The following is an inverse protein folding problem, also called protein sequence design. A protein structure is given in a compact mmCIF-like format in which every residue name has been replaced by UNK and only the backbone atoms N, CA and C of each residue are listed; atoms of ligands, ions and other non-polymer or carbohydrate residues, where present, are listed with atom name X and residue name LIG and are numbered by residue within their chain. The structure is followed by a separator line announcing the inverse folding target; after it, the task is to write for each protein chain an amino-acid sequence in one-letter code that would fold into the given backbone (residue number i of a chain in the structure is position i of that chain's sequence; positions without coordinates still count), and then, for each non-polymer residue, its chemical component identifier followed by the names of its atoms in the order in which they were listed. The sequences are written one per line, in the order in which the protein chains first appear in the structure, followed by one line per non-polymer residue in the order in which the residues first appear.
data_IF_973080846313
#
_entry.id   IF_973080846313
#
_cell.length_a   1.000
_cell.length_b   1.000
_cell.length_c   1.000
_cell.angle_alpha   90.00
_cell.angle_beta   90.00
_cell.angle_gamma   90.00
#
_symmetry.space_group_name_H-M   'P 1'
#
loop_
_entity.id
_entity.type
_entity.pdbx_description
1 polymer ?
#
# COMPACT_ATOMS: atom_id res chain seq x y z
N UNK A 1 15.10 -31.67 -33.92
CA UNK A 1 13.93 -30.80 -33.53
C UNK A 1 14.28 -29.70 -32.70
N UNK A 2 14.09 -28.60 -33.91
CA UNK A 2 14.70 -27.43 -33.80
C UNK A 2 13.53 -26.84 -32.53
N UNK A 3 14.10 -26.19 -31.53
CA UNK A 3 13.63 -24.97 -30.41
C UNK A 3 13.19 -23.84 -31.28
N UNK A 4 12.11 -23.71 -31.93
CA UNK A 4 12.21 -22.01 -32.01
C UNK A 4 11.95 -21.41 -30.68
N UNK A 5 13.40 -20.65 -30.69
CA UNK A 5 13.59 -19.91 -29.48
C UNK A 5 12.65 -18.83 -29.38
N UNK A 6 11.78 -18.65 -28.01
CA UNK A 6 10.73 -17.83 -28.59
C UNK A 6 11.12 -16.38 -28.36
N UNK A 7 11.68 -15.58 -29.28
CA UNK A 7 11.67 -13.81 -28.60
C UNK A 7 11.66 -13.30 -27.69
N UNK A 8 12.26 -13.55 -26.63
CA UNK A 8 12.08 -12.24 -25.03
C UNK A 8 11.81 -11.16 -25.75
N UNK A 9 10.52 -10.65 -25.09
CA UNK A 9 9.96 -9.07 -25.33
C UNK A 9 10.65 -7.82 -23.95
N UNK A 10 11.13 -7.40 -24.63
CA UNK A 10 11.39 -5.81 -23.34
C UNK A 10 10.17 -5.44 -22.77
N UNK A 11 9.75 -5.54 -21.62
CA UNK A 11 8.90 -4.56 -21.13
C UNK A 11 8.77 -2.95 -21.34
N UNK A 12 9.73 -2.71 -21.15
CA UNK A 12 10.14 -1.21 -21.31
C UNK A 12 9.58 -0.68 -23.30
N UNK A 13 9.52 -1.62 -23.87
CA UNK A 13 9.25 -1.53 -25.28
C UNK A 13 7.95 -1.52 -25.89
N UNK A 14 7.31 -2.56 -24.63
CA UNK A 14 5.82 -2.74 -24.62
C UNK A 14 4.56 -0.90 -23.70
N UNK A 15 5.92 -0.71 -23.07
CA UNK A 15 5.40 0.09 -22.02
C UNK A 15 5.37 1.77 -22.29
N UNK A 16 6.47 1.95 -23.07
CA UNK A 16 6.96 3.24 -22.95
C UNK A 16 7.33 3.72 -24.84
N UNK A 17 6.30 3.08 -25.66
CA UNK A 17 6.25 3.35 -26.97
C UNK A 17 5.00 5.05 -27.05
N UNK A 18 5.87 5.64 -27.07
CA UNK A 18 5.03 7.05 -27.10
C UNK A 18 3.29 6.79 -28.23
N UNK A 19 2.37 6.91 -27.96
CA UNK A 19 1.10 6.76 -28.94
C UNK A 19 0.17 7.45 -28.52
N UNK A 20 -0.91 8.47 -29.23
CA UNK A 20 -1.84 8.85 -28.34
C UNK A 20 -3.42 8.22 -28.66
N UNK A 21 -2.77 7.02 -29.80
CA UNK A 21 -4.46 6.69 -30.45
C UNK A 21 -4.55 5.92 -29.10
N UNK A 22 -6.20 5.81 -28.73
CA UNK A 22 -6.97 5.32 -28.13
C UNK A 22 -6.58 3.41 -28.25
N UNK A 23 -6.55 3.02 -29.15
CA UNK A 23 -6.11 1.92 -29.67
C UNK A 23 -4.71 1.49 -28.99
N UNK A 24 -3.39 2.17 -28.83
CA UNK A 24 -2.71 1.73 -28.20
C UNK A 24 -2.54 2.42 -26.50
N UNK A 25 -3.16 3.63 -25.89
CA UNK A 25 -3.39 3.60 -24.61
C UNK A 25 -4.52 2.30 -24.32
N UNK A 26 -5.30 1.95 -25.12
CA UNK A 26 -5.72 0.81 -24.51
C UNK A 26 -5.33 -0.59 -24.60
N UNK A 27 -4.07 -0.92 -25.10
CA UNK A 27 -3.44 -1.65 -25.24
C UNK A 27 -2.41 -1.85 -24.28
N UNK A 28 -1.91 -0.50 -24.25
CA UNK A 28 -1.11 -0.34 -23.01
C UNK A 28 -1.56 -0.60 -21.20
N UNK A 29 -2.57 0.01 -21.27
CA UNK A 29 -3.77 -0.06 -20.04
C UNK A 29 -4.30 -1.67 -20.27
N UNK A 30 -4.45 -2.59 -20.83
CA UNK A 30 -4.13 -4.16 -20.54
C UNK A 30 -2.65 -4.54 -20.51
N UNK A 31 -2.20 -4.92 -21.06
CA UNK A 31 -0.81 -4.84 -20.53
C UNK A 31 -0.36 -4.51 -19.28
N UNK A 32 -0.46 -3.24 -18.49
CA UNK A 32 0.32 -2.87 -16.93
C UNK A 32 -0.78 -3.72 -16.11
N UNK A 33 -2.09 -4.10 -16.78
CA UNK A 33 -3.07 -4.66 -15.55
C UNK A 33 -2.81 -6.21 -15.63
N UNK A 34 -2.31 -6.67 -16.90
CA UNK A 34 -1.67 -8.11 -16.55
C UNK A 34 -0.42 -8.24 -16.22
N UNK A 35 0.43 -7.26 -15.91
CA UNK A 35 1.62 -7.20 -15.43
C UNK A 35 1.81 -7.33 -13.49
N UNK A 36 0.90 -6.18 -13.25
CA UNK A 36 0.37 -5.76 -12.42
C UNK A 36 -0.34 -7.05 -11.25
N UNK A 37 -1.61 -7.97 -12.24
CA UNK A 37 -1.79 -8.76 -11.66
C UNK A 37 -1.55 -10.12 -12.63
N UNK A 38 -0.96 -10.58 -12.74
CA UNK A 38 -0.68 -11.91 -13.09
C UNK A 38 -1.53 -13.40 -13.40
N UNK A 39 -2.04 -13.59 -14.45
CA UNK A 39 -3.25 -14.45 -14.01
C UNK A 39 -4.60 -13.79 -14.04
N UNK A 40 -4.86 -12.19 -13.88
CA UNK A 40 -6.13 -11.92 -14.30
C UNK A 40 -7.44 -12.07 -15.26
N UNK A 41 -8.35 -12.66 -14.93
CA UNK A 41 -9.38 -12.74 -16.04
C UNK A 41 -9.71 -11.65 -16.81
N UNK A 42 -9.78 -12.16 -18.16
CA UNK A 42 -10.61 -11.03 -19.40
C UNK A 42 -12.21 -10.23 -18.47
N UNK A 43 -12.29 -10.75 -17.63
CA UNK A 43 -13.76 -10.17 -16.78
C UNK A 43 -13.06 -8.96 -16.07
N UNK A 44 -12.35 -9.62 -15.24
CA UNK A 44 -11.56 -8.75 -14.32
C UNK A 44 -10.99 -7.67 -14.97
N UNK A 45 -10.24 -7.89 -15.83
CA UNK A 45 -9.49 -6.71 -16.93
C UNK A 45 -10.55 -5.28 -17.15
N UNK A 46 -11.88 -5.53 -18.10
CA UNK A 46 -12.78 -5.02 -18.34
C UNK A 46 -13.30 -4.33 -17.08
N UNK A 47 -13.71 -5.09 -16.19
CA UNK A 47 -13.88 -4.37 -14.84
C UNK A 47 -13.10 -3.18 -14.03
N UNK A 48 -11.70 -3.88 -14.46
CA UNK A 48 -10.85 -3.04 -13.70
C UNK A 48 -10.34 -1.92 -14.60
N UNK A 49 -10.39 -1.75 -15.54
CA UNK A 49 -10.06 -0.81 -16.96
C UNK A 49 -11.21 0.11 -16.88
N UNK A 50 -12.24 -0.34 -16.76
CA UNK A 50 -13.44 0.41 -17.28
C UNK A 50 -13.51 0.20 -18.42
N UNK A 51 -13.87 -0.40 -19.25
CA UNK A 51 -13.69 -0.96 -20.85
C UNK A 51 -14.70 -2.42 -21.30
N UNK A 52 -15.08 -2.10 -22.25
CA UNK A 52 -16.12 -2.90 -22.50
C UNK A 52 -15.35 -4.19 -22.73
N UNK A 53 -16.07 -5.10 -22.08
CA UNK A 53 -15.74 -7.27 -22.86
C UNK A 53 -15.22 -6.99 -24.05
N UNK A 54 -15.58 -6.63 -24.87
CA UNK A 54 -15.51 -6.70 -26.59
C UNK A 54 -14.14 -6.11 -26.48
N UNK A 55 -13.72 -5.06 -26.32
CA UNK A 55 -12.54 -3.93 -26.40
C UNK A 55 -11.33 -4.81 -25.65
N UNK A 56 -11.57 -5.03 -24.57
CA UNK A 56 -10.57 -6.35 -23.94
C UNK A 56 -10.16 -7.72 -24.43
N UNK A 57 -11.64 -8.22 -24.67
CA UNK A 57 -11.52 -9.61 -26.31
C UNK A 57 -10.52 -9.08 -27.22
N UNK A 58 -10.88 -8.42 -27.77
CA UNK A 58 -10.14 -7.86 -28.99
C UNK A 58 -8.81 -7.52 -28.99
N UNK A 59 -8.24 -6.75 -28.21
CA UNK A 59 -6.71 -6.34 -27.41
C UNK A 59 -6.44 -7.85 -26.78
N UNK A 60 -6.31 -8.60 -26.31
CA UNK A 60 -6.11 -9.55 -25.50
C UNK A 60 -5.74 -10.91 -26.75
N UNK A 61 -7.06 -10.70 -27.80
CA UNK A 61 -6.76 -11.28 -28.98
C UNK A 61 -5.48 -11.21 -29.63
N UNK A 62 -5.03 -9.75 -30.35
CA UNK A 62 -4.53 -9.28 -30.62
C UNK A 62 -2.70 -9.23 -29.97
N UNK A 63 -2.50 -9.23 -28.61
CA UNK A 63 -1.35 -9.31 -27.75
C UNK A 63 -1.50 -10.76 -27.71
N UNK A 64 -2.39 -11.86 -28.19
CA UNK A 64 -1.75 -13.48 -28.02
C UNK A 64 -1.54 -13.99 -29.35
N UNK A 65 -1.52 -13.50 -30.38
CA UNK A 65 -1.21 -13.47 -32.23
C UNK A 65 0.42 -13.10 -31.42
N UNK A 66 0.82 -12.16 -31.21
CA UNK A 66 1.70 -11.39 -30.88
C UNK A 66 2.92 -12.52 -30.20
N UNK A 67 2.11 -13.12 -29.27
CA UNK A 67 3.12 -13.98 -28.36
C UNK A 67 3.38 -13.30 -27.05
N UNK A 68 2.52 -11.97 -26.76
CA UNK A 68 2.46 -10.93 -25.62
C UNK A 68 1.96 -11.54 -24.63
N UNK A 69 0.83 -12.31 -24.51
CA UNK A 69 0.37 -13.11 -23.93
C UNK A 69 -0.03 -13.97 -24.01
N UNK A 70 -0.36 -14.97 -23.33
CA UNK A 70 -1.21 -16.50 -22.84
C UNK A 70 -1.91 -16.26 -21.92
N UNK A 71 -3.31 -17.28 -23.20
CA UNK A 71 -4.40 -17.22 -22.59
C UNK A 71 -4.90 -18.63 -21.68
N UNK A 72 -5.59 -18.97 -20.91
CA UNK A 72 -5.71 -20.60 -20.60
C UNK A 72 -6.69 -20.05 -19.79
N UNK A 73 -7.58 -21.46 -20.06
CA UNK A 73 -8.91 -21.39 -18.85
C UNK A 73 -8.41 -22.89 -18.32
N UNK A 74 -8.44 -21.96 -17.23
CA UNK A 74 -8.96 -23.38 -15.37
C UNK A 74 -10.05 -24.14 -15.79
N UNK A 75 -10.24 -25.74 -15.07
CA UNK A 75 -11.69 -26.39 -15.22
C UNK A 75 -12.05 -25.93 -14.03
N UNK A 76 -13.45 -25.89 -14.01
CA UNK A 76 -13.67 -25.43 -12.37
C UNK A 76 -14.27 -23.47 -12.57
N UNK A 77 -13.08 -23.15 -13.45
CA UNK A 77 -13.50 -21.10 -13.06
C UNK A 77 -13.74 -20.52 -14.62
N UNK A 78 -14.51 -19.54 -13.69
CA UNK A 78 -15.22 -18.94 -14.87
C UNK A 78 -14.27 -17.75 -15.47
N UNK A 79 -13.84 -18.05 -16.57
CA UNK A 79 -13.19 -17.15 -17.57
C UNK A 79 -11.52 -17.20 -17.72
N UNK A 80 -11.00 -17.23 -19.13
CA UNK A 80 -10.12 -17.07 -19.18
C UNK A 80 -9.01 -16.11 -18.77
N UNK A 81 -8.06 -16.57 -17.97
CA UNK A 81 -7.06 -15.39 -17.10
C UNK A 81 -5.86 -15.83 -18.78
N UNK A 82 -5.12 -14.18 -18.17
CA UNK A 82 -4.51 -13.52 -19.07
C UNK A 82 -3.14 -13.82 -18.08
N UNK A 83 -2.16 -14.53 -19.09
CA UNK A 83 -0.44 -14.12 -18.37
C UNK A 83 0.28 -13.78 -19.55
N UNK A 84 1.44 -13.51 -18.85
CA UNK A 84 2.47 -12.53 -19.96
C UNK A 84 3.49 -13.73 -20.70
N UNK A 85 3.27 -14.06 -22.05
CA UNK A 85 4.39 -14.85 -22.44
C UNK A 85 5.64 -14.59 -22.40
N UNK A 86 6.70 -14.28 -22.96
CA UNK A 86 8.07 -14.35 -22.76
C UNK A 86 8.46 -12.72 -23.03
N UNK A 87 8.11 -11.98 -21.45
CA UNK A 87 8.53 -11.07 -21.20
C UNK A 87 9.39 -10.48 -20.49
N UNK A 88 10.75 -9.86 -20.06
CA UNK A 88 11.33 -9.48 -19.21
C UNK A 88 11.06 -8.14 -18.74
N UNK A 89 11.01 -7.91 -17.48
CA UNK A 89 10.84 -7.00 -16.96
C UNK A 89 10.70 -7.08 -15.36
N UNK A 90 11.29 -5.99 -14.73
CA UNK A 90 10.65 -6.00 -13.06
C UNK A 90 10.88 -4.62 -12.65
N UNK A 91 9.35 -5.11 -11.56
CA UNK A 91 8.38 -3.76 -11.11
C UNK A 91 8.91 -3.98 -9.68
N UNK A 92 8.85 -2.44 -9.50
CA UNK A 92 9.83 -2.64 -7.65
C UNK A 92 9.00 -1.59 -7.03
N UNK A 93 8.58 -2.21 -5.85
CA UNK A 93 7.92 -1.07 -4.43
C UNK A 93 8.79 -1.03 -3.61
N UNK A 94 8.88 0.15 -3.34
CA UNK A 94 9.13 0.55 -2.02
C UNK A 94 8.38 1.43 -0.70
N UNK A 95 8.43 0.98 0.38
CA UNK A 95 7.93 1.69 1.36
C UNK A 95 8.91 2.25 2.41
N UNK A 96 9.09 3.37 2.54
CA UNK A 96 9.45 3.97 3.41
C UNK A 96 9.04 4.74 4.66
N UNK A 97 9.51 4.13 5.84
CA UNK A 97 8.85 4.34 7.32
C UNK A 97 9.80 5.34 8.16
N UNK A 98 9.02 5.54 9.36
CA UNK A 98 10.27 6.12 10.28
C UNK A 98 11.45 5.60 10.84
N UNK A 99 10.97 3.97 10.96
CA UNK A 99 12.39 3.28 11.77
C UNK A 99 12.58 2.30 10.11
N UNK A 100 12.41 2.11 9.00
CA UNK A 100 12.04 0.82 8.03
C UNK A 100 12.23 1.28 7.01
N UNK A 101 13.20 1.03 5.95
CA UNK A 101 12.84 0.64 4.24
C UNK A 101 12.68 -0.85 4.00
N UNK A 102 11.61 -0.79 2.99
CA UNK A 102 11.15 -2.36 2.81
C UNK A 102 10.95 -2.05 1.11
N UNK A 103 11.33 -2.72 0.57
CA UNK A 103 11.28 -3.33 -0.97
C UNK A 103 10.97 -4.56 -1.38
N UNK A 104 10.09 -4.16 -2.23
CA UNK A 104 9.37 -5.35 -2.75
C UNK A 104 10.06 -5.58 -4.51
N UNK A 105 10.53 -6.49 -5.24
CA UNK A 105 10.65 -6.62 -6.51
C UNK A 105 9.89 -7.75 -7.14
N UNK A 106 9.78 -8.17 -8.36
CA UNK A 106 9.05 -9.09 -9.43
C UNK A 106 9.02 -8.89 -10.85
N UNK A 107 9.24 -10.23 -10.76
CA UNK A 107 9.14 -10.36 -12.90
C UNK A 107 7.93 -9.83 -13.32
N UNK A 108 7.68 -9.35 -13.91
CA UNK A 108 6.17 -8.99 -14.55
C UNK A 108 5.51 -9.93 -14.82
N UNK A 109 6.16 -11.12 -15.52
CA UNK A 109 5.71 -12.55 -15.80
C UNK A 109 5.29 -13.58 -14.97
N UNK A 110 5.90 -13.14 -13.82
CA UNK A 110 5.23 -14.01 -12.46
C UNK A 110 4.50 -13.28 -11.60
N UNK A 111 4.09 -14.01 -10.69
CA UNK A 111 3.33 -13.78 -9.38
C UNK A 111 4.33 -13.92 -7.98
N UNK A 112 5.59 -14.58 -7.91
CA UNK A 112 6.89 -14.87 -7.12
C UNK A 112 7.22 -12.91 -6.77
N UNK A 113 6.81 -12.53 -5.41
CA UNK A 113 7.53 -11.92 -4.67
C UNK A 113 8.82 -11.78 -4.11
N UNK A 114 9.89 -11.00 -4.32
CA UNK A 114 11.04 -11.16 -3.56
C UNK A 114 10.47 -9.87 -2.88
N UNK A 115 10.93 -9.85 -1.34
CA UNK A 115 10.43 -8.73 -0.38
C UNK A 115 11.89 -8.83 0.60
N UNK A 116 12.00 -7.92 1.13
CA UNK A 116 13.04 -7.48 2.05
C UNK A 116 12.87 -6.26 2.51
N UNK A 117 13.47 -6.30 4.04
CA UNK A 117 13.25 -4.85 4.67
C UNK A 117 14.25 -4.60 5.39
N UNK A 118 14.88 -3.36 5.69
CA UNK A 118 15.88 -3.05 6.79
C UNK A 118 15.47 -2.51 7.84
N UNK A 119 15.98 -2.39 9.38
CA UNK A 119 16.14 -0.88 9.38
C UNK A 119 16.57 -0.07 9.40
N UNK A 120 16.07 1.22 9.72
CA UNK A 120 16.43 2.71 8.93
C UNK A 120 16.48 3.57 10.00
N UNK A 121 17.30 4.74 10.43
CA UNK A 121 17.44 5.65 11.19
C UNK A 121 17.35 6.63 10.38
N UNK A 122 16.57 7.93 10.91
CA UNK A 122 16.31 8.91 9.87
C UNK A 122 17.14 9.97 10.61
N UNK A 123 17.96 9.98 11.14
CA UNK A 123 19.02 10.58 11.65
C UNK A 123 20.37 10.93 10.71
N UNK A 124 20.72 9.85 10.26
CA UNK A 124 21.85 9.42 9.43
C UNK A 124 22.04 10.48 7.96
N UNK A 125 20.96 11.71 7.92
CA UNK A 125 21.16 12.65 7.01
C UNK A 125 19.86 12.26 5.97
N UNK A 126 19.65 13.59 4.86
CA UNK A 126 18.65 13.70 4.35
C UNK A 126 18.67 12.53 2.83
N UNK A 127 19.89 12.07 2.56
CA UNK A 127 19.96 11.03 1.33
C UNK A 127 20.13 9.76 1.63
N UNK A 128 20.29 9.68 3.00
CA UNK A 128 20.40 7.67 3.21
C UNK A 128 19.59 7.12 3.02
N UNK A 129 18.34 7.36 3.20
CA UNK A 129 17.14 6.57 2.47
C UNK A 129 17.12 6.29 1.36
N UNK A 130 17.28 7.34 0.25
CA UNK A 130 17.39 6.88 -1.19
C UNK A 130 18.49 6.07 -1.45
N UNK A 131 19.51 6.34 -1.00
CA UNK A 131 20.64 5.97 -1.21
C UNK A 131 20.54 4.16 -0.44
N UNK A 132 19.89 3.86 0.77
CA UNK A 132 20.28 2.75 1.03
C UNK A 132 18.68 1.87 0.55
N UNK A 133 17.81 2.47 0.02
CA UNK A 133 16.66 1.83 -1.10
C UNK A 133 17.53 1.37 -2.39
N UNK A 134 17.85 2.52 -2.59
CA UNK A 134 18.67 2.17 -3.82
C UNK A 134 19.55 0.51 -4.03
N UNK A 135 20.10 0.56 -3.01
CA UNK A 135 20.88 -0.74 -2.83
C UNK A 135 20.35 -1.66 -2.47
N UNK A 136 18.83 -1.53 -1.42
CA UNK A 136 17.96 -2.86 -1.55
C UNK A 136 17.60 -2.96 -2.97
N UNK A 137 17.05 -2.14 -4.00
CA UNK A 137 16.50 -2.23 -4.88
C UNK A 137 17.35 -3.02 -6.11
N UNK A 138 18.33 -2.65 -5.86
CA UNK A 138 19.16 -3.28 -6.96
C UNK A 138 19.63 -4.91 -6.53
N UNK A 139 19.77 -4.98 -5.49
CA UNK A 139 19.58 -6.03 -4.32
C UNK A 139 19.16 -7.49 -4.75
N UNK A 140 17.81 -6.87 -4.58
CA UNK A 140 16.13 -7.67 -5.07
C UNK A 140 16.01 -7.96 -6.40
N UNK A 141 16.22 -7.09 -7.13
CA UNK A 141 16.35 -7.25 -8.28
C UNK A 141 17.09 -8.10 -8.82
N UNK A 142 18.20 -8.35 -8.67
CA UNK A 142 19.51 -9.69 -9.17
C UNK A 142 18.67 -11.00 -8.30
N UNK A 143 17.46 -11.14 -6.95
CA UNK A 143 17.68 -11.70 -6.72
C UNK A 143 16.36 -12.57 -7.33
N UNK A 144 15.45 -11.83 -8.93
CA UNK A 144 14.84 -12.12 -9.45
C UNK A 144 15.44 -12.77 -11.11
N UNK A 145 16.42 -12.73 -10.81
CA UNK A 145 17.39 -13.16 -12.24
C UNK A 145 17.54 -12.19 -13.11
N UNK A 146 17.05 -10.65 -13.33
CA UNK A 146 17.24 -10.03 -13.98
C UNK A 146 18.43 -8.98 -13.75
N UNK A 147 18.45 -7.60 -14.22
CA UNK A 147 19.60 -6.96 -14.13
C UNK A 147 18.46 -5.39 -13.93
N UNK A 148 19.04 -4.16 -13.37
CA UNK A 148 18.43 -3.10 -13.27
C UNK A 148 18.09 -2.41 -14.25
N UNK A 149 18.66 -3.18 -15.73
CA UNK A 149 18.27 -2.27 -17.18
C UNK A 149 16.59 -3.08 -17.38
N UNK A 150 16.07 -3.85 -16.52
CA UNK A 150 15.12 -4.58 -16.71
C UNK A 150 14.25 -4.06 -15.87
N UNK A 151 13.99 -3.05 -15.09
CA UNK A 151 13.10 -2.07 -14.06
C UNK A 151 12.27 -1.44 -15.16
N UNK A 152 11.17 -1.45 -15.14
CA UNK A 152 10.10 -0.98 -15.65
C UNK A 152 9.82 0.34 -15.10
N UNK A 153 9.34 0.39 -13.60
CA UNK A 153 8.77 1.21 -12.97
C UNK A 153 9.60 0.98 -11.71
N UNK A 154 9.76 1.88 -10.98
CA UNK A 154 9.74 2.00 -9.31
C UNK A 154 8.63 2.64 -8.36
N UNK A 155 7.63 2.18 -7.16
CA UNK A 155 6.45 2.88 -7.27
C UNK A 155 7.35 3.26 -5.24
N UNK A 156 7.31 4.64 -5.09
CA UNK A 156 7.92 4.74 -3.69
C UNK A 156 6.67 5.72 -2.85
N UNK A 157 6.32 4.59 -1.86
CA UNK A 157 5.94 4.98 -0.75
C UNK A 157 6.44 6.01 1.17
N UNK A 158 6.13 6.74 0.61
CA UNK A 158 6.33 7.78 1.93
C UNK A 158 5.94 8.31 3.18
N UNK A 159 6.22 8.46 4.22
CA UNK A 159 5.27 8.81 5.47
C UNK A 159 4.92 10.11 5.32
N UNK A 160 4.46 10.76 4.35
CA UNK A 160 3.76 12.06 3.85
C UNK A 160 2.58 12.23 3.21
N UNK A 161 2.40 13.43 3.01
CA UNK A 161 1.17 13.31 2.05
C UNK A 161 2.09 14.04 0.79
N UNK A 162 1.52 13.70 -0.38
CA UNK A 162 2.14 13.93 -1.31
C UNK A 162 0.83 14.25 -2.43
N UNK A 163 0.66 15.86 -2.98
CA UNK A 163 -0.04 15.91 -4.65
C UNK A 163 0.05 15.26 -5.24
N UNK A 164 -1.08 15.00 -5.50
CA UNK A 164 -1.74 14.00 -6.52
C UNK A 164 -1.38 14.33 -8.22
N UNK A 165 -1.19 15.93 -8.77
CA UNK A 165 -1.06 16.55 -9.62
C UNK A 165 0.75 17.64 -9.69
N UNK A 166 0.93 17.46 -8.65
CA UNK A 166 2.70 17.85 -8.83
C UNK A 166 3.24 17.12 -8.55
N UNK A 167 2.94 15.48 -8.03
CA UNK A 167 4.01 14.47 -7.02
C UNK A 167 4.89 14.98 -5.70
N UNK A 168 4.86 16.52 -5.89
CA UNK A 168 5.49 17.30 -4.57
C UNK A 168 5.20 16.81 -3.13
N UNK A 169 6.24 16.77 -2.27
CA UNK A 169 5.49 16.05 -0.86
C UNK A 169 5.31 17.54 -0.36
N UNK A 170 3.89 17.58 0.50
CA UNK A 170 3.31 18.64 0.79
C UNK A 170 3.96 19.09 2.40
N UNK A 171 3.69 20.64 2.82
CA UNK A 171 4.85 20.74 3.68
C UNK A 171 4.16 20.33 5.36
N UNK A 172 3.02 19.98 5.57
CA UNK A 172 2.36 18.94 6.32
C UNK A 172 3.39 17.73 6.79
N UNK A 173 4.37 16.94 5.58
CA UNK A 173 5.35 16.17 6.04
C UNK A 173 6.50 16.50 7.18
N UNK A 174 6.95 18.22 7.06
CA UNK A 174 7.92 18.79 7.83
C UNK A 174 7.96 18.09 9.19
N UNK A 175 6.98 17.46 9.47
CA UNK A 175 7.44 16.93 11.28
C UNK A 175 8.22 15.85 11.04
N UNK A 176 8.61 15.25 10.03
CA UNK A 176 9.91 14.57 9.91
C UNK A 176 11.18 14.87 10.15
N UNK A 177 11.88 14.82 11.21
CA UNK A 177 13.53 14.77 11.43
C UNK A 177 14.38 14.14 10.44
N UNK A 178 13.97 14.24 9.37
CA UNK A 178 14.41 14.11 7.64
C UNK A 178 13.96 14.65 6.36
N UNK A 179 14.49 15.36 5.56
CA UNK A 179 14.55 15.99 4.20
C UNK A 179 13.46 14.95 3.57
N UNK A 180 12.33 14.91 3.36
CA UNK A 180 11.53 14.43 2.48
C UNK A 180 11.44 15.51 1.03
N UNK A 181 11.05 16.29 2.04
CA UNK A 181 10.75 17.82 0.73
C UNK A 181 11.15 17.89 -0.81
N UNK A 182 10.20 18.37 -1.76
CA UNK A 182 10.73 18.41 -2.76
C UNK A 182 10.45 17.27 -4.16
N UNK A 183 11.13 16.95 -4.53
CA UNK A 183 10.86 15.93 -5.87
C UNK A 183 11.45 14.65 -5.29
N UNK A 184 10.67 13.53 -5.15
CA UNK A 184 11.40 12.63 -4.80
C UNK A 184 11.75 11.62 -5.88
N UNK A 185 11.04 11.71 -7.18
CA UNK A 185 11.60 11.24 -8.11
C UNK A 185 13.07 11.56 -8.60
N UNK A 186 13.26 13.71 -8.75
CA UNK A 186 14.37 13.91 -8.85
C UNK A 186 15.82 13.03 -7.89
N UNK A 187 14.84 13.13 -6.77
CA UNK A 187 16.43 11.68 -5.56
C UNK A 187 16.94 10.40 -6.18
N UNK A 188 16.01 10.00 -6.84
CA UNK A 188 16.28 8.93 -7.49
C UNK A 188 16.98 8.33 -9.07
N UNK A 189 17.20 9.76 -9.22
CA UNK A 189 17.40 9.40 -11.10
C UNK A 189 18.55 9.26 -11.00
N UNK A 190 19.73 9.74 -10.10
CA UNK A 190 21.26 9.27 -10.21
C UNK A 190 21.56 7.53 -10.39
N UNK A 191 20.44 7.08 -9.61
CA UNK A 191 20.43 5.56 -9.32
C UNK A 191 20.01 4.87 -10.32
N UNK A 192 18.43 5.35 -11.00
CA UNK A 192 17.41 4.72 -11.57
C UNK A 192 17.30 6.20 -13.43
N UNK A 193 18.13 6.32 -13.94
CA UNK A 193 18.33 7.79 -14.59
C UNK A 193 16.94 7.34 -15.58
N UNK A 194 16.36 6.79 -16.17
CA UNK A 194 15.29 6.23 -17.08
C UNK A 194 14.08 5.69 -16.80
N UNK A 195 13.96 5.37 -15.51
CA UNK A 195 12.82 4.18 -14.93
C UNK A 195 11.95 5.15 -14.49
N UNK A 196 10.48 5.22 -14.85
CA UNK A 196 9.52 5.84 -14.17
C UNK A 196 9.65 5.96 -12.55
N UNK A 197 9.85 6.85 -12.15
CA UNK A 197 9.38 6.74 -10.54
C UNK A 197 8.40 7.03 -9.85
N UNK A 198 7.88 6.63 -9.33
CA UNK A 198 5.90 7.53 -8.91
C UNK A 198 5.77 7.14 -7.08
N UNK A 199 5.09 8.34 -7.08
CA UNK A 199 5.55 8.18 -5.17
C UNK A 199 4.42 8.47 -4.62
N UNK A 200 3.53 8.08 -3.50
CA UNK A 200 2.63 8.16 -3.26
C UNK A 200 2.92 8.18 -1.60
N UNK A 201 1.80 8.61 -0.59
CA UNK A 201 1.81 8.05 0.76
C UNK A 201 1.66 6.39 0.93
N UNK A 202 2.54 6.30 1.87
CA UNK A 202 2.58 4.88 2.24
C UNK A 202 1.57 4.22 2.57
N UNK A 203 0.50 4.75 3.31
CA UNK A 203 -0.86 3.99 3.75
C UNK A 203 -1.48 4.02 2.91
N UNK A 204 -1.50 4.91 1.80
CA UNK A 204 -2.16 4.35 0.30
C UNK A 204 -1.59 3.32 -0.76
N UNK A 205 -0.62 3.02 -0.67
CA UNK A 205 0.14 2.11 -1.24
C UNK A 205 -0.13 0.78 -0.61
N UNK A 206 -0.14 1.21 0.99
CA UNK A 206 -0.94 -0.17 1.65
C UNK A 206 -1.87 -0.58 1.57
N UNK A 207 -3.16 0.24 1.46
CA UNK A 207 -4.68 0.12 0.82
C UNK A 207 -4.37 -0.89 -0.97
N UNK A 208 -3.63 0.07 -1.46
CA UNK A 208 -3.48 -0.98 -2.84
C UNK A 208 -2.69 -2.17 -2.84
N UNK A 209 -2.42 -2.26 -2.36
CA UNK A 209 -1.77 -3.71 -2.00
C UNK A 209 -3.18 -4.53 -1.38
N UNK A 210 -3.59 -3.92 -0.54
CA UNK A 210 -4.43 -5.51 -0.17
C UNK A 210 -5.63 -5.28 -0.94
N UNK A 211 -5.60 -4.16 -2.05
CA UNK A 211 -7.50 -3.97 -2.71
C UNK A 211 -6.63 -5.32 -3.98
N UNK A 212 -5.39 -5.13 -4.78
CA UNK A 212 -5.33 -5.59 -5.36
C UNK A 212 -4.55 -7.35 -4.91
N UNK A 213 -4.17 -7.68 -3.82
CA UNK A 213 -3.10 -8.77 -3.15
C UNK A 213 -3.69 -9.19 -2.53
N UNK A 214 -4.45 -8.66 -1.35
CA UNK A 214 -4.96 -9.00 0.20
C UNK A 214 -5.85 -9.05 0.64
N UNK A 215 -6.34 -9.01 1.54
CA UNK A 215 -7.82 -8.86 1.87
C UNK A 215 -9.00 -8.12 1.37
N UNK A 216 -8.36 -6.40 0.56
CA UNK A 216 -9.14 -5.88 -0.12
C UNK A 216 -9.95 -6.20 -1.38
N UNK A 217 -9.31 -7.72 -1.85
CA UNK A 217 -9.88 -8.31 -3.50
C UNK A 217 -11.13 -8.02 -3.74
N UNK A 218 -11.39 -7.56 -4.59
CA UNK A 218 -12.98 -7.42 -4.90
C UNK A 218 -13.98 -6.62 -4.51
N UNK A 219 -13.31 -6.30 -2.81
CA UNK A 219 -14.74 -4.72 -2.62
C UNK A 219 -14.70 -3.96 -3.77
N UNK A 220 -15.38 -2.88 -3.23
CA UNK A 220 -15.68 -1.95 -4.27
C UNK A 220 -15.25 -0.51 -3.50
N UNK A 221 -14.86 -0.75 -1.76
CA UNK A 221 -14.64 0.66 -0.90
C UNK A 221 -13.76 0.01 -0.16
N UNK A 222 -12.52 -0.22 -0.21
CA UNK A 222 -11.57 -0.51 1.39
C UNK A 222 -10.98 0.70 1.61
N UNK A 223 -11.22 0.69 2.80
CA UNK A 223 -10.22 1.94 4.32
C UNK A 223 -9.45 0.93 5.22
N UNK A 224 -8.35 0.93 4.29
CA UNK A 224 -6.82 0.76 5.16
C UNK A 224 -6.40 1.54 6.47
N UNK A 225 -5.98 0.76 7.21
CA UNK A 225 -6.00 1.80 8.52
C UNK A 225 -4.36 0.90 8.94
N UNK A 226 -3.65 2.30 8.55
CA UNK A 226 -1.65 1.74 8.99
C UNK A 226 -2.39 2.22 10.53
N UNK A 227 -1.81 1.91 11.50
CA UNK A 227 -1.50 1.58 13.02
C UNK A 227 -0.42 1.45 13.42
N UNK A 228 0.62 1.96 13.47
CA UNK A 228 2.27 1.92 13.84
C UNK A 228 2.84 2.97 15.06
N UNK A 229 3.60 3.51 14.32
CA UNK A 229 3.84 4.85 15.26
C UNK A 229 3.34 5.86 15.23
N UNK A 230 2.84 6.50 14.01
CA UNK A 230 1.83 7.26 13.65
C UNK A 230 0.55 6.27 13.27
N UNK A 231 -0.35 7.02 13.02
CA UNK A 231 -1.27 6.54 12.19
C UNK A 231 -2.08 7.31 11.42
N UNK A 232 -2.14 6.39 10.17
CA UNK A 232 -2.66 6.99 8.87
C UNK A 232 -3.72 6.35 8.27
N UNK A 233 -4.34 6.30 7.12
CA UNK A 233 -5.10 5.52 6.29
C UNK A 233 -5.04 5.87 4.41
N UNK A 234 -5.27 4.75 4.12
CA UNK A 234 -5.44 4.49 2.68
C UNK A 234 -7.26 4.32 2.25
N UNK A 235 -7.50 5.01 1.44
CA UNK A 235 -8.73 4.57 1.09
C UNK A 235 -9.35 3.99 -0.55
N UNK A 236 -9.92 3.43 -1.06
CA UNK A 236 -9.83 2.87 -2.11
C UNK A 236 -11.29 2.99 -2.57
N UNK A 237 -11.45 3.53 -3.84
CA UNK A 237 -13.11 3.78 -4.32
C UNK A 237 -13.02 3.59 -5.58
N UNK A 238 -13.59 2.68 -5.70
CA UNK A 238 -13.71 1.70 -7.13
C UNK A 238 -12.60 1.33 -7.73
N UNK A 239 -11.80 1.10 -6.88
CA UNK A 239 -10.54 0.36 -7.84
C UNK A 239 -9.69 1.80 -7.65
N UNK A 240 -9.60 2.98 -7.40
CA UNK A 240 -8.91 4.20 -7.04
C UNK A 240 -8.59 4.71 -5.58
N UNK A 241 -7.11 5.12 -5.76
CA UNK A 241 -7.10 5.55 -4.74
C UNK A 241 -7.01 6.62 -4.29
N UNK A 242 -7.97 6.96 -3.32
CA UNK A 242 -8.78 8.28 -2.80
C UNK A 242 -7.37 9.14 -2.35
N UNK A 243 -7.12 10.48 -2.73
CA UNK A 243 -5.72 11.52 -2.16
C UNK A 243 -6.74 12.50 -1.55
N UNK A 244 -8.01 12.68 -2.05
CA UNK A 244 -8.74 14.37 -2.16
C UNK A 244 -7.24 15.09 -3.03
N UNK A 245 -7.62 16.81 -2.80
CA UNK A 245 -7.15 17.65 -3.62
C UNK A 245 -5.73 17.80 -3.72
N UNK A 246 -5.05 17.60 -2.69
CA UNK A 246 -3.64 17.82 -2.18
C UNK A 246 -3.18 16.67 -1.81
N UNK A 247 -3.11 15.41 -1.86
CA UNK A 247 -3.06 14.21 -1.08
C UNK A 247 -3.28 14.19 0.61
N UNK A 248 -4.05 15.02 1.10
CA UNK A 248 -4.98 14.71 2.64
C UNK A 248 -5.74 13.51 3.04
N UNK A 249 -6.08 12.85 1.35
CA UNK A 249 -7.59 12.05 1.73
C UNK A 249 -6.80 10.77 2.91
N UNK A 250 -7.80 10.42 3.50
CA UNK A 250 -7.26 9.10 4.36
C UNK A 250 -6.33 9.79 5.87
N UNK A 251 -6.01 11.20 6.26
CA UNK A 251 -5.59 11.59 7.71
C UNK A 251 -6.53 11.38 8.71
N UNK A 252 -6.46 10.13 8.98
CA UNK A 252 -7.10 9.79 10.02
C UNK A 252 -6.69 9.82 11.34
N UNK A 253 -5.58 10.08 10.99
CA UNK A 253 -4.93 10.21 12.34
C UNK A 253 -5.20 11.54 13.22
N UNK A 254 -4.93 12.59 12.64
CA UNK A 254 -5.23 14.11 12.86
C UNK A 254 -6.67 14.27 12.62
N UNK A 255 -7.71 13.06 12.97
CA UNK A 255 -9.46 13.60 13.28
C UNK A 255 -9.28 13.63 14.87
N UNK A 256 -9.63 15.09 15.47
CA UNK A 256 -9.95 15.24 16.55
C UNK A 256 -10.82 14.93 17.61
N UNK A 257 -10.28 13.51 18.07
CA UNK A 257 -10.93 12.89 19.36
C UNK A 257 -11.35 13.74 20.79
N UNK A 258 -10.48 14.45 21.15
CA UNK A 258 -10.67 15.07 22.32
C UNK A 258 -10.50 16.95 22.14
N UNK A 259 -10.87 17.28 21.99
CA UNK A 259 -10.71 19.07 21.96
C UNK A 259 -9.74 19.82 23.06
N UNK A 260 -9.75 19.30 24.22
CA UNK A 260 -9.49 19.44 25.38
C UNK A 260 -8.19 19.08 25.27
N UNK A 261 -7.81 17.74 24.54
CA UNK A 261 -6.44 17.13 24.94
C UNK A 261 -4.92 17.61 24.57
N UNK A 262 -4.17 17.10 24.15
CA UNK A 262 -2.61 17.60 24.14
C UNK A 262 -2.49 17.90 23.22
N UNK A 263 -1.49 19.38 22.47
CA UNK A 263 -1.27 19.30 21.01
C UNK A 263 -0.42 18.38 20.54
N UNK A 264 -0.61 18.35 18.94
CA UNK A 264 -0.65 17.09 17.93
C UNK A 264 0.01 18.18 17.44
N UNK A 265 1.68 17.16 16.72
CA UNK A 265 2.40 18.20 15.80
C UNK A 265 1.85 19.07 14.57
N UNK A 266 0.44 18.13 13.76
CA UNK A 266 -0.27 19.08 12.82
C UNK A 266 -0.93 20.53 12.85
N UNK A 267 -0.23 20.80 14.45
CA UNK A 267 -0.94 21.97 14.87
C UNK A 267 -2.42 22.17 15.75
N UNK A 268 -3.14 21.01 15.53
CA UNK A 268 -4.55 20.77 16.07
C UNK A 268 -4.15 20.29 17.76
N UNK A 269 -5.31 19.97 18.58
CA UNK A 269 -5.34 19.23 19.58
C UNK A 269 -6.10 17.61 19.82
N UNK A 270 -5.67 17.34 20.64
CA UNK A 270 -6.61 15.83 21.03
C UNK A 270 -6.75 14.85 19.55
N UNK A 271 -5.78 14.78 18.51
CA UNK A 271 -5.91 14.29 17.34
C UNK A 271 -5.96 12.59 18.07
N UNK A 272 -6.09 11.77 17.07
CA UNK A 272 -6.95 10.32 17.30
C UNK A 272 -4.96 9.66 17.69
N UNK A 273 -4.05 10.34 16.57
CA UNK A 273 -2.64 9.96 16.80
C UNK A 273 -2.32 9.89 18.00
N UNK A 274 -2.11 11.10 18.85
CA UNK A 274 -2.13 11.58 20.03
C UNK A 274 -2.73 11.03 21.52
N UNK A 275 -3.35 10.05 20.75
CA UNK A 275 -3.84 8.86 21.68
C UNK A 275 -3.83 7.34 21.20
N UNK A 276 -3.03 7.13 20.42
CA UNK A 276 -3.18 5.50 20.38
C UNK A 276 -2.29 5.83 18.99
N UNK A 277 -1.09 6.35 19.16
CA UNK A 277 -0.08 6.14 18.37
C UNK A 277 1.29 6.01 19.13
N UNK A 278 1.80 4.79 18.40
CA UNK A 278 2.81 3.97 19.69
C UNK A 278 3.58 4.33 20.35
N UNK A 279 4.19 5.55 19.90
CA UNK A 279 5.21 6.52 21.79
C UNK A 279 4.05 6.58 22.61
N UNK A 280 2.38 6.91 22.24
CA UNK A 280 2.04 7.16 23.24
C UNK A 280 1.30 6.13 24.15
N UNK A 281 1.41 4.68 23.39
CA UNK A 281 1.21 3.37 24.09
C UNK A 281 1.66 2.61 24.66
N UNK A 282 3.48 2.81 24.34
CA UNK A 282 4.42 2.87 25.27
C UNK A 282 4.74 3.77 26.65
N UNK A 283 4.51 4.73 26.61
CA UNK A 283 3.99 5.90 27.64
C UNK A 283 3.25 5.22 28.70
N UNK A 284 2.10 4.87 28.10
CA UNK A 284 0.68 4.60 28.73
C UNK A 284 1.39 3.03 29.79
N UNK A 285 1.91 2.29 29.11
CA UNK A 285 2.51 1.19 29.47
C UNK A 285 3.84 1.52 30.31
N UNK A 286 4.11 2.33 30.11
CA UNK A 286 5.50 3.11 31.23
C UNK A 286 5.01 3.07 32.51
N UNK A 287 3.65 4.33 31.91
CA UNK A 287 3.11 5.02 33.71
C UNK A 287 2.70 3.66 34.11
N UNK A 288 1.76 3.17 33.73
CA UNK A 288 1.09 2.33 34.52
C UNK A 288 2.28 0.91 35.67
N UNK A 289 3.44 0.73 34.93
CA UNK A 289 4.29 0.14 35.25
C UNK A 289 5.23 0.95 36.07
N UNK A 290 5.14 2.11 36.56
CA UNK A 290 5.82 2.91 37.43
C UNK A 290 6.20 2.51 38.58
N UNK A 291 7.85 2.21 38.58
CA UNK A 291 8.41 2.12 40.09
C UNK A 291 8.04 0.10 40.27
N UNK A 292 7.47 -0.61 39.43
CA UNK A 292 7.21 -1.84 39.91
C UNK A 292 7.54 -2.89 39.00
N UNK A 293 8.31 -2.27 37.36
CA UNK A 293 9.24 -2.83 36.69
C UNK A 293 10.01 -2.37 35.54
N UNK A 294 11.66 -3.39 35.44
CA UNK A 294 12.57 -2.73 35.34
C UNK A 294 12.80 -2.55 33.45
N UNK A 295 12.21 -3.87 32.95
CA UNK A 295 11.99 -4.76 31.80
C UNK A 295 10.63 -4.28 30.94
N UNK A 296 10.64 -2.64 30.46
CA UNK A 296 9.69 -2.81 29.84
C UNK A 296 9.91 -2.57 28.36
N UNK A 297 8.44 -2.64 27.54
CA UNK A 297 8.69 -2.66 26.10
C UNK A 297 8.87 -1.26 25.42
N UNK A 298 10.10 -1.69 24.49
CA UNK A 298 10.65 -0.20 23.93
C UNK A 298 9.98 -0.33 22.66
N UNK A 299 9.31 -1.07 22.21
CA UNK A 299 8.59 -0.71 21.09
C UNK A 299 7.01 -1.76 20.80
N UNK A 300 6.48 -0.79 19.61
CA UNK A 300 4.41 -0.95 19.68
C UNK A 300 5.12 -3.30 19.52
N UNK A 301 5.74 -3.68 18.60
CA UNK A 301 6.13 -5.16 18.48
C UNK A 301 6.25 -5.45 19.68
N UNK A 302 6.86 -5.33 20.82
CA UNK A 302 7.42 -6.06 22.04
C UNK A 302 6.12 -6.02 22.66
N UNK A 303 5.31 -5.39 22.47
CA UNK A 303 4.24 -4.68 23.43
C UNK A 303 2.99 -5.39 22.80
N UNK A 304 3.08 -6.03 21.94
CA UNK A 304 2.11 -7.08 21.30
C UNK A 304 2.45 -8.17 21.70
N UNK A 305 3.90 -8.23 21.43
CA UNK A 305 4.49 -10.07 22.23
C UNK A 305 4.47 -10.46 23.57
N UNK A 306 4.07 -8.87 24.59
CA UNK A 306 3.90 -9.37 26.06
C UNK A 306 2.58 -9.41 25.98
N UNK A 307 1.86 -8.50 25.39
CA UNK A 307 -0.08 -8.62 25.57
C UNK A 307 -0.33 -10.65 25.16
N UNK A 308 0.18 -10.90 24.11
CA UNK A 308 0.23 -12.45 23.39
C UNK A 308 0.64 -13.60 24.86
N UNK A 309 2.07 -13.34 25.62
CA UNK A 309 2.18 -14.18 26.40
C UNK A 309 1.54 -13.69 28.21
N UNK A 310 0.59 -13.55 27.92
CA UNK A 310 -0.49 -12.90 29.41
C UNK A 310 0.18 -11.62 29.91
N UNK A 311 0.21 -10.90 29.29
CA UNK A 311 0.65 -9.28 30.24
C UNK A 311 -0.74 -8.42 30.17
N UNK A 312 -1.36 -8.26 31.54
CA UNK A 312 -2.63 -7.70 31.15
C UNK A 312 -2.38 -6.20 30.95
N UNK A 313 -1.08 -5.33 31.61
CA UNK A 313 -1.51 -4.18 30.97
C UNK A 313 -0.87 -3.90 29.67
N UNK A 314 -0.10 -4.35 29.02
CA UNK A 314 0.08 -4.31 27.49
C UNK A 314 -1.54 -4.64 26.90
N UNK A 315 -1.91 -5.59 27.47
CA UNK A 315 -3.26 -6.09 26.77
C UNK A 315 -4.56 -5.20 27.19
N UNK A 316 -4.37 -4.60 27.99
CA UNK A 316 -5.16 -3.76 27.83
C UNK A 316 -5.29 -1.94 27.00
N UNK A 317 -3.89 -1.72 27.39
CA UNK A 317 -3.54 -1.19 25.97
C UNK A 317 -4.11 -0.71 25.14
N UNK A 318 -3.63 -2.17 24.40
CA UNK A 318 -4.10 -2.21 23.42
C UNK A 318 -5.46 -2.51 22.87
N UNK A 319 -6.06 -2.98 23.57
CA UNK A 319 -7.81 -3.06 23.38
C UNK A 319 -7.99 -1.69 23.78
N UNK A 320 -7.96 -0.73 24.24
CA UNK A 320 -8.33 0.48 24.59
C UNK A 320 -8.10 1.34 23.70
N UNK A 321 -7.04 1.04 23.09
CA UNK A 321 -6.40 1.63 21.75
C UNK A 321 -7.17 1.37 20.73
N UNK A 322 -7.43 0.06 20.36
CA UNK A 322 -8.40 -0.28 19.11
C UNK A 322 -9.64 0.02 19.24
N UNK A 323 -10.38 -0.45 20.76
CA UNK A 323 -12.12 0.84 21.15
C UNK A 323 -12.10 2.06 20.42
N UNK A 324 -10.72 2.97 21.02
CA UNK A 324 -10.33 4.42 20.55
C UNK A 324 -10.34 4.33 18.93
N UNK A 325 -9.56 3.66 18.35
CA UNK A 325 -9.71 3.53 16.67
C UNK A 325 -10.96 3.42 16.23
N UNK A 326 -11.51 2.28 17.02
CA UNK A 326 -13.22 2.42 16.39
C UNK A 326 -14.10 2.98 16.81
N UNK A 327 -13.76 4.10 17.62
CA UNK A 327 -15.22 5.13 17.64
C UNK A 327 -14.52 6.42 16.34
N UNK A 328 -13.13 6.37 16.39
CA UNK A 328 -13.16 7.30 15.07
C UNK A 328 -13.46 6.76 13.92
N UNK A 329 -13.14 5.31 13.57
CA UNK A 329 -13.75 4.92 12.40
C UNK A 329 -15.47 5.02 12.26
N UNK A 330 -15.97 4.83 13.32
CA UNK A 330 -17.84 5.16 13.26
C UNK A 330 -17.84 6.67 12.68
N UNK A 331 -17.48 7.62 12.49
CA UNK A 331 -17.03 8.95 12.25
C UNK A 331 -16.76 9.01 10.67
N UNK A 332 -15.55 8.07 10.25
CA UNK A 332 -15.28 8.21 8.52
C UNK A 332 -16.54 6.67 8.18
N UNK A 333 -16.83 5.86 8.63
CA UNK A 333 -18.16 4.98 7.96
C UNK A 333 -19.02 5.36 7.66
N UNK A 334 -19.72 6.66 9.18
CA UNK A 334 -20.32 7.34 8.84
C UNK A 334 -20.71 8.64 7.53
N UNK A 335 -19.47 8.90 7.13
CA UNK A 335 -19.09 9.85 5.82
C UNK A 335 -18.53 8.65 4.84
N UNK A 336 -17.88 7.73 4.58
CA UNK A 336 -17.55 7.20 3.85
C UNK A 336 -18.13 6.09 2.84
N UNK A 337 -18.97 5.22 4.28
CA UNK A 337 -19.69 4.15 4.29
C UNK A 337 -18.77 2.54 3.24
N UNK A 338 -17.80 2.69 3.83
CA UNK A 338 -16.72 1.69 3.08
C UNK A 338 -18.03 0.23 3.31
N UNK A 339 -17.27 -0.73 2.34
CA UNK A 339 -17.45 -2.04 2.41
C UNK A 339 -16.55 -2.95 3.44
N UNK A 340 -15.55 -2.38 3.38
CA UNK A 340 -14.42 -3.40 4.10
C UNK A 340 -12.66 -2.09 4.42
N UNK A 341 -12.68 -2.65 6.31
CA UNK A 341 -12.20 -1.58 6.86
C UNK A 341 -10.38 -2.74 6.90
N UNK A 342 -9.57 -2.60 6.65
CA UNK A 342 -8.16 -3.19 6.98
C UNK A 342 -7.25 -2.89 7.59
N UNK A 343 -6.94 -3.31 8.98
CA UNK A 343 -6.40 -2.93 10.00
C UNK A 343 -4.75 -3.84 9.53
N UNK A 344 -3.75 -2.71 9.54
CA UNK A 344 -2.60 -3.36 8.66
C UNK A 344 -1.70 -2.30 9.89
N UNK A 345 0.05 -2.32 9.27
CA UNK A 345 0.67 -1.70 10.32
C UNK A 345 1.32 -2.36 11.46
N UNK A 346 1.95 -2.30 12.17
CA UNK A 346 2.13 -3.18 13.30
C UNK A 346 1.19 -3.56 14.13
N UNK A 347 0.12 -2.53 14.40
CA UNK A 347 -1.09 -3.30 15.36
C UNK A 347 -1.91 -4.45 14.23
N UNK A 348 -1.60 -4.09 13.24
CA UNK A 348 -2.58 -5.22 12.40
C UNK A 348 -1.75 -6.71 12.78
N UNK A 349 -0.75 -6.96 13.19
CA UNK A 349 0.17 -8.42 13.47
C UNK A 349 -1.07 -8.90 14.70
N UNK A 350 -1.78 -8.50 15.51
CA UNK A 350 -2.59 -8.73 16.88
C UNK A 350 -3.80 -9.02 16.41
N UNK A 351 -4.36 -9.00 14.98
CA UNK A 351 -6.15 -8.68 14.83
C UNK A 351 -6.70 -9.79 15.95
N UNK A 352 -6.38 -10.61 16.20
CA UNK A 352 -6.85 -10.99 17.30
C UNK A 352 -7.05 -10.56 18.94
N UNK A 353 -6.52 -9.85 19.19
CA UNK A 353 -6.31 -9.13 20.34
C UNK A 353 -7.10 -7.92 20.19
N UNK A 354 -7.23 -7.16 19.12
CA UNK A 354 -8.02 -5.55 18.29
C UNK A 354 -9.00 -5.69 17.62
N UNK A 355 -9.41 -6.78 16.61
CA UNK A 355 -10.62 -6.54 15.86
C UNK A 355 -12.03 -6.47 16.57
N UNK A 356 -12.14 -7.15 17.70
CA UNK A 356 -13.59 -7.13 18.47
C UNK A 356 -13.40 -5.96 19.22
N UNK A 357 -12.47 -5.32 20.27
CA UNK A 357 -12.67 -3.90 20.70
C UNK A 357 -12.56 -3.21 19.78
N UNK A 358 -12.22 -3.01 18.32
CA UNK A 358 -12.06 -2.11 17.28
C UNK A 358 -13.71 -1.78 17.21
N UNK A 359 -14.36 -3.01 16.67
CA UNK A 359 -15.65 -3.25 16.30
C UNK A 359 -16.75 -2.62 17.47
N UNK A 360 -16.26 -2.71 18.39
CA UNK A 360 -17.31 -2.55 20.01
C UNK A 360 -17.19 -1.04 19.49
N UNK A 361 -15.85 -0.41 19.51
CA UNK A 361 -16.36 1.14 19.49
C UNK A 361 -16.58 1.78 18.61
N UNK A 362 -16.62 1.12 17.53
CA UNK A 362 -16.87 1.10 16.25
C UNK A 362 -19.01 1.45 15.78
N UNK A 363 -19.60 0.09 16.38
CA UNK A 363 -20.77 -0.05 16.90
C UNK A 363 -21.43 1.33 18.19
N UNK A 364 -20.76 1.82 18.76
CA UNK A 364 -20.80 2.93 19.59
C UNK A 364 -21.68 4.05 18.36
N UNK A 365 -21.20 4.51 17.83
CA UNK A 365 -21.65 5.55 16.57
C UNK A 365 -21.48 5.50 15.09
N UNK A 366 -21.59 4.27 14.99
CA UNK A 366 -21.54 4.06 13.72
C UNK A 366 -23.25 4.08 12.78
N UNK A 367 -23.73 4.45 12.36
CA UNK A 367 -25.22 4.27 12.03
C UNK A 367 -25.78 2.89 11.94
N UNK A 368 -26.81 2.55 12.17
CA UNK A 368 -27.36 0.96 12.61
C UNK A 368 -27.51 0.42 11.32
N UNK A 369 -27.74 0.75 10.51
CA UNK A 369 -27.61 0.05 9.12
C UNK A 369 -26.73 -0.27 8.48
N UNK A 370 -25.15 0.38 8.76
CA UNK A 370 -23.78 0.02 8.67
C UNK A 370 -23.31 -1.51 9.36
N UNK A 371 -23.95 -1.38 10.53
CA UNK A 371 -23.30 -2.08 11.59
C UNK A 371 -24.02 -3.62 11.65
N UNK A 372 -25.69 -3.45 11.53
CA UNK A 372 -26.72 -4.23 12.02
C UNK A 372 -27.53 -5.27 10.87
N UNK A 373 -26.95 -4.68 10.04
CA UNK A 373 -27.27 -5.05 8.63
C UNK A 373 -27.25 -6.52 8.19
N UNK A 374 -27.87 -7.26 6.95
CA UNK A 374 -27.19 -8.52 6.95
C UNK A 374 -26.00 -8.50 5.61
N UNK A 375 -25.25 -6.86 5.26
CA UNK A 375 -24.28 -7.22 5.23
C UNK A 375 -23.59 -5.98 5.72
N UNK A 376 -22.81 -6.09 6.72
CA UNK A 376 -22.32 -4.96 7.72
C UNK A 376 -21.14 -4.59 7.49
N UNK A 377 -20.89 -3.55 7.44
CA UNK A 377 -19.29 -2.95 7.13
C UNK A 377 -18.69 -3.79 8.35
N UNK A 378 -17.21 -4.83 7.86
CA UNK A 378 -16.28 -5.77 7.68
C UNK A 378 -15.02 -5.14 8.28
N UNK A 379 -14.32 -5.52 9.87
CA UNK A 379 -13.21 -4.93 10.03
C UNK A 379 -12.10 -6.55 10.00
N UNK A 380 -11.42 -6.48 9.14
CA UNK A 380 -9.98 -7.21 8.90
C UNK A 380 -8.76 -7.20 9.25
N UNK A 381 -7.80 -7.91 9.52
CA UNK A 381 -6.47 -8.25 9.64
C UNK A 381 -5.94 -7.97 8.21
N UNK A 382 -5.07 -7.53 7.95
CA UNK A 382 -3.93 -7.22 6.72
C UNK A 382 -3.42 -8.73 6.23
N UNK A 383 -3.63 -8.97 4.72
CA UNK A 383 -3.13 -10.19 4.49
C UNK A 383 -2.08 -10.54 4.07
N UNK A 384 -0.95 -9.11 3.91
CA UNK A 384 -0.11 -8.66 3.38
C UNK A 384 1.12 -8.45 4.46
N UNK A 385 0.40 -7.75 5.57
CA UNK A 385 1.13 -7.21 6.83
C UNK A 385 1.88 -6.07 6.86
N UNK A 386 3.43 -6.43 6.70
CA UNK A 386 4.30 -5.31 6.70
C UNK A 386 4.93 -5.41 5.27
N UNK A 387 4.69 -5.95 4.53
CA UNK A 387 4.54 -5.93 3.28
C UNK A 387 3.70 -5.11 2.20
N UNK A 388 2.31 -4.63 2.80
CA UNK A 388 1.66 -4.08 2.03
C UNK A 388 2.00 -2.71 1.33
N UNK A 389 2.45 -2.35 1.82
CA UNK A 389 3.17 -0.65 1.06
C UNK A 389 3.68 -0.78 -0.06
N UNK A 390 4.77 -1.67 0.17
CA UNK A 390 6.05 -1.74 -0.82
C UNK A 390 5.25 -2.97 -1.70
N UNK A 391 4.33 -3.61 -1.39
CA UNK A 391 3.60 -4.36 -2.64
C UNK A 391 2.45 -3.41 -3.07
N UNK A 392 1.83 -2.85 -2.69
CA UNK A 392 1.34 -1.91 -3.29
C UNK A 392 1.12 -0.68 -4.15
N UNK A 393 2.75 -0.51 -3.95
CA UNK A 393 4.09 0.62 -4.64
C UNK A 393 4.16 0.25 -6.16
N UNK A 394 4.65 -1.40 -5.73
CA UNK A 394 4.83 -2.12 -7.10
C UNK A 394 3.84 -2.53 -8.08
N UNK A 395 2.77 -2.54 -7.26
CA UNK A 395 1.36 -2.86 -8.10
C UNK A 395 1.17 -1.28 -8.77
N UNK A 396 1.09 -0.25 -8.11
CA UNK A 396 0.69 0.63 -8.60
C UNK A 396 1.34 1.31 -9.66
N UNK A 397 2.82 1.36 -9.16
CA UNK A 397 3.61 1.78 -10.25
C UNK A 397 3.33 0.92 -11.74
N UNK A 398 2.98 -0.28 -12.13
CA UNK A 398 2.98 -0.87 -13.08
C UNK A 398 1.58 -0.07 -13.29
N UNK A 399 0.68 0.25 -13.30
CA UNK A 399 -0.78 0.38 -13.34
C UNK A 399 -0.81 1.97 -13.88
N UNK A 400 0.08 2.99 -13.37
CA UNK A 400 0.58 3.95 -13.95
C UNK A 400 1.03 4.53 -15.39
N UNK A 401 0.28 5.54 -16.11
CA UNK A 401 1.29 5.57 -17.49
C UNK A 401 2.01 6.69 -17.23
N UNK A 402 3.57 6.76 -17.98
CA UNK A 402 3.83 7.65 -17.80
C UNK A 402 3.99 8.85 -18.95
N UNK A 403 2.88 8.61 -19.50
CA UNK A 403 2.24 9.62 -20.60
C UNK A 403 1.50 11.25 -20.40
N UNK A 404 1.07 10.64 -19.08
CA UNK A 404 -0.09 11.50 -18.30
C UNK A 404 0.59 12.64 -17.10
N UNK A 405 1.53 12.55 -17.22
CA UNK A 405 3.02 13.51 -15.76
C UNK A 405 3.46 14.25 -16.57
N UNK A 406 3.29 15.01 -17.82
CA UNK A 406 3.92 15.59 -18.36
C UNK A 406 3.31 17.19 -18.12
#
# INVERSE_FOLDING_TARGET
MSSTGATTVDARSLLWTPSDSVKDVNRRKVIRAAMADPGITQVSLAKRLLLSQGTVSAVVSELQQEGIFRVQSEEGERGKRVRLGAVRGVAVGVEVNHDRIAVAARRVDTSAVEYESMSFRADQGSSSWVRESANLIKELTVQTGLDIDHIVSIGVGIPAAVDPRTAMVTQVAASLDWDITGSVPERFRDHFRDVPIIVDNEANYAAYGEYLYGAGRGAGTVLFVKASVGLGAGLIIGGLIYRGRHGYGGEIGHLTMDPDGIPCRCGNRGCLETLVGGARLLEQVRQAYAGYRADLPTSVEGMIERAKRGDAVCRRVLQDAARTIGLALARVCNLMNPELIVLGGELGRAPELLLEPMMDGLRLYALRGMVDSKDPVKIVGSDLGLAAGARGALGFALMTDRTVEA
#
